data_IF_773330734416
#
_entry.id   IF_773330734416
#
_cell.length_a   1.000
_cell.length_b   1.000
_cell.length_c   1.000
_cell.angle_alpha   90.00
_cell.angle_beta   90.00
_cell.angle_gamma   90.00
#
_symmetry.space_group_name_H-M   'P 1'
#
loop_
_entity.id
_entity.type
_entity.pdbx_description
1 polymer ?
#
# COMPACT_ATOMS: atom_id res chain seq x y z
N UNK A 1 8.93 7.20 2.22
CA UNK A 1 9.33 6.54 3.49
C UNK A 1 8.52 5.83 3.69
N UNK A 2 9.38 4.75 3.13
CA UNK A 2 8.55 2.98 3.59
C UNK A 2 8.74 2.60 5.14
N UNK A 3 8.08 3.23 6.02
CA UNK A 3 7.93 2.85 7.48
C UNK A 3 8.12 1.14 7.75
N UNK A 4 8.91 0.38 8.12
CA UNK A 4 8.61 -0.86 8.65
C UNK A 4 7.81 -1.06 9.97
N UNK A 5 6.12 -0.41 9.95
CA UNK A 5 5.31 -0.78 11.07
C UNK A 5 5.43 -2.36 11.86
N UNK A 6 6.02 -3.37 11.05
CA UNK A 6 5.60 -4.79 11.24
C UNK A 6 4.09 -5.08 10.60
N UNK A 7 4.14 -4.52 10.02
CA UNK A 7 2.83 -4.43 8.92
C UNK A 7 3.01 -5.17 7.71
N UNK A 8 2.59 -5.98 7.42
CA UNK A 8 2.47 -6.81 5.41
C UNK A 8 2.13 -6.44 4.23
N UNK A 9 1.36 -5.23 5.08
CA UNK A 9 0.29 -4.82 3.91
C UNK A 9 0.75 -3.30 3.84
N UNK A 10 0.71 -2.46 2.68
CA UNK A 10 0.94 -1.05 2.69
C UNK A 10 -0.44 -0.83 1.90
N UNK A 11 -0.33 0.91 1.94
CA UNK A 11 -1.33 1.64 1.29
C UNK A 11 -0.62 2.71 0.27
N UNK A 12 -0.48 2.35 -0.98
CA UNK A 12 0.23 3.53 -1.62
C UNK A 12 -0.81 3.66 -2.87
N UNK A 13 -0.49 5.23 -3.21
CA UNK A 13 -1.50 5.93 -4.49
C UNK A 13 -1.31 5.36 -5.51
N UNK A 14 0.01 5.29 -5.67
CA UNK A 14 0.84 5.08 -7.06
C UNK A 14 0.46 3.61 -7.59
N UNK A 15 -0.80 3.24 -7.99
CA UNK A 15 -0.83 1.78 -8.68
C UNK A 15 -0.22 1.92 -9.73
N UNK A 16 0.80 2.46 -10.48
CA UNK A 16 1.41 1.89 -11.45
C UNK A 16 2.60 1.43 -11.00
N UNK A 17 2.79 1.44 -9.92
CA UNK A 17 3.92 0.80 -9.15
C UNK A 17 4.06 -0.86 -9.06
N UNK A 18 2.78 -1.16 -9.31
CA UNK A 18 2.36 -2.47 -9.02
C UNK A 18 2.57 -3.36 -9.99
N UNK A 19 3.41 -4.82 -9.48
CA UNK A 19 3.81 -5.36 -10.87
C UNK A 19 2.90 -6.49 -11.09
N UNK A 20 1.43 -6.98 -9.86
CA UNK A 20 0.93 -7.88 -10.26
C UNK A 20 -0.33 -7.09 -9.76
N UNK A 21 -0.83 -5.68 -10.22
CA UNK A 21 -2.09 -4.91 -9.47
C UNK A 21 -3.48 -5.55 -10.09
N UNK A 22 -4.17 -5.98 -9.03
CA UNK A 22 -5.27 -6.87 -9.40
C UNK A 22 -6.48 -5.77 -9.06
N UNK A 23 -7.79 -5.68 -9.66
CA UNK A 23 -8.84 -4.92 -9.19
C UNK A 23 -9.07 -5.64 -8.03
N UNK A 24 -9.81 -5.20 -6.79
CA UNK A 24 -11.00 -5.78 -6.23
C UNK A 24 -12.07 -4.84 -5.53
N UNK A 25 -13.07 -5.52 -5.21
CA UNK A 25 -14.18 -4.96 -4.47
C UNK A 25 -13.81 -3.71 -3.57
N UNK A 26 -13.90 -2.13 -4.18
CA UNK A 26 -13.90 -1.16 -2.84
C UNK A 26 -13.77 -1.50 -1.34
N UNK A 27 -12.67 -1.37 -0.92
CA UNK A 27 -12.05 -1.69 0.46
C UNK A 27 -11.91 -0.09 1.12
N UNK A 28 -12.97 0.07 2.64
CA UNK A 28 -13.13 1.09 3.03
C UNK A 28 -12.03 0.92 4.09
N UNK A 29 -11.56 2.00 4.39
CA UNK A 29 -10.26 2.05 5.43
C UNK A 29 -10.78 3.17 6.42
N UNK A 30 -10.86 3.87 7.81
CA UNK A 30 -10.66 4.67 8.35
C UNK A 30 -9.25 4.89 9.24
N UNK A 31 -8.09 5.82 8.89
CA UNK A 31 -7.74 6.01 9.66
C UNK A 31 -7.35 6.39 11.45
N UNK A 32 -6.53 6.15 11.75
CA UNK A 32 -6.51 7.10 13.13
C UNK A 32 -6.88 8.50 13.16
N UNK A 33 -6.52 9.83 12.24
CA UNK A 33 -6.79 11.04 12.12
C UNK A 33 -8.36 11.27 11.69
N UNK A 34 -9.32 9.92 11.70
CA UNK A 34 -10.57 9.57 11.02
C UNK A 34 -10.87 10.03 9.52
N UNK A 35 -9.77 10.24 8.66
CA UNK A 35 -9.84 10.25 7.44
C UNK A 35 -10.10 8.95 6.69
N UNK A 36 -11.25 9.12 5.78
CA UNK A 36 -10.85 7.71 5.17
C UNK A 36 -10.79 7.91 3.69
N UNK A 37 -10.40 6.68 3.24
CA UNK A 37 -9.63 6.33 2.45
C UNK A 37 -10.11 4.78 1.71
N UNK A 38 -10.17 4.49 0.42
CA UNK A 38 -10.97 3.51 -0.59
C UNK A 38 -9.59 2.50 -1.32
N UNK A 39 -9.23 1.16 -0.77
CA UNK A 39 -8.70 0.46 -1.70
C UNK A 39 -9.27 -0.35 -2.90
N UNK A 40 -8.52 -0.22 -4.05
CA UNK A 40 -9.52 -0.44 -5.36
C UNK A 40 -8.74 -1.85 -5.72
N UNK A 41 -7.75 -1.93 -5.63
CA UNK A 41 -7.36 -2.86 -5.82
C UNK A 41 -6.20 -3.76 -4.75
N UNK A 42 -5.17 -4.27 -5.02
CA UNK A 42 -3.97 -4.98 -4.74
C UNK A 42 -3.11 -5.82 -5.67
N UNK A 43 -1.46 -5.52 -5.25
CA UNK A 43 -0.26 -5.94 -6.04
C UNK A 43 0.71 -5.99 -5.05
N UNK A 44 1.63 -6.37 -5.88
CA UNK A 44 3.45 -6.67 -4.78
C UNK A 44 4.46 -5.51 -5.74
N UNK A 45 4.74 -4.45 -4.94
CA UNK A 45 5.68 -3.54 -4.69
C UNK A 45 6.92 -3.65 -4.34
N UNK A 46 8.23 -3.67 -5.47
CA UNK A 46 9.78 -3.71 -5.27
C UNK A 46 9.86 -2.76 -4.82
N UNK A 47 10.06 -2.22 -3.40
CA UNK A 47 10.82 -1.27 -3.37
C UNK A 47 12.52 -1.42 -2.98
N UNK A 48 13.19 -0.79 -3.09
CA UNK A 48 14.77 -1.00 -3.04
C UNK A 48 14.92 -0.46 -1.85
N UNK A 49 15.85 -1.05 -0.47
CA UNK A 49 16.22 -0.29 0.28
C UNK A 49 17.57 0.40 0.49
N UNK A 50 18.09 1.41 0.48
CA UNK A 50 19.01 2.46 0.28
C UNK A 50 19.74 1.84 1.35
N UNK A 51 21.16 1.48 1.51
CA UNK A 51 22.01 0.71 2.11
C UNK A 51 21.87 -0.30 3.25
N UNK A 52 20.96 -1.27 2.56
CA UNK A 52 20.96 -2.87 2.89
C UNK A 52 20.52 -2.63 4.74
N UNK A 53 19.95 -2.31 5.14
CA UNK A 53 19.15 -2.56 6.07
C UNK A 53 18.12 -1.67 6.43
#
# INVERSE_FOLDING_TARGET
ELYDSGTTKHLSPYREVFQNFVETPPRKFTAVNMQHFTAQGIGDVVVEIPNGE
#
